data_IF_384394563130
#
_entry.id   IF_384394563130
#
_cell.length_a   1.000
_cell.length_b   1.000
_cell.length_c   1.000
_cell.angle_alpha   90.00
_cell.angle_beta   90.00
_cell.angle_gamma   90.00
#
_symmetry.space_group_name_H-M   'P 1'
#
loop_
_entity.id
_entity.type
_entity.pdbx_description
1 polymer ?
#
# COMPACT_ATOMS: atom_id res chain seq x y z
N UNK A 1 -0.34 -11.31 6.21
CA UNK A 1 -0.13 -11.82 5.54
C UNK A 1 0.81 -12.85 5.40
N UNK A 2 0.49 -14.37 6.65
CA UNK A 2 1.02 -15.16 6.98
C UNK A 2 1.82 -16.21 5.56
N UNK A 3 3.16 -16.63 5.80
CA UNK A 3 3.71 -17.95 5.12
C UNK A 3 4.85 -17.16 4.79
N UNK A 4 6.21 -17.87 4.19
CA UNK A 4 7.31 -17.57 3.58
C UNK A 4 6.96 -16.78 2.04
N UNK A 5 7.81 -15.90 1.87
CA UNK A 5 7.61 -15.37 0.58
C UNK A 5 8.27 -16.08 -0.61
N UNK A 6 7.31 -16.19 -1.31
CA UNK A 6 7.74 -17.34 -2.69
C UNK A 6 8.46 -16.76 -4.06
N UNK A 7 9.60 -17.36 -4.40
CA UNK A 7 10.34 -16.75 -5.63
C UNK A 7 10.44 -18.34 -6.31
N UNK A 8 10.16 -18.09 -7.53
CA UNK A 8 10.83 -18.87 -8.50
C UNK A 8 12.40 -18.49 -9.17
N UNK A 9 12.77 -20.01 -9.11
CA UNK A 9 14.31 -20.06 -9.58
C UNK A 9 14.49 -20.75 -11.22
N UNK A 10 14.90 -20.28 -11.90
CA UNK A 10 15.44 -20.59 -13.29
C UNK A 10 17.07 -19.93 -13.65
N UNK A 11 17.07 -20.65 -14.96
CA UNK A 11 17.95 -20.26 -15.70
C UNK A 11 18.50 -18.53 -15.67
N UNK A 12 17.92 -17.87 -15.35
CA UNK A 12 17.92 -16.41 -15.82
C UNK A 12 17.73 -15.61 -14.74
N UNK A 13 17.29 -16.12 -13.45
CA UNK A 13 17.82 -16.10 -11.76
C UNK A 13 16.27 -16.45 -11.45
N UNK A 14 16.06 -15.38 -10.29
CA UNK A 14 14.68 -15.40 -9.39
C UNK A 14 14.35 -14.06 -9.88
N UNK A 15 12.94 -14.35 -9.42
CA UNK A 15 11.53 -13.78 -9.54
C UNK A 15 10.35 -14.27 -8.59
N UNK A 16 9.95 -12.83 -8.52
CA UNK A 16 8.75 -13.18 -7.44
C UNK A 16 7.50 -14.42 -8.09
N UNK A 17 7.33 -15.34 -7.42
CA UNK A 17 6.24 -16.22 -7.62
C UNK A 17 5.22 -15.84 -7.57
N UNK A 18 4.13 -15.96 -8.51
CA UNK A 18 2.82 -15.42 -8.88
C UNK A 18 1.95 -15.90 -7.58
N UNK A 19 2.28 -16.95 -7.04
CA UNK A 19 1.74 -17.94 -5.85
C UNK A 19 1.33 -16.42 -4.54
N UNK A 20 2.13 -15.80 -4.53
CA UNK A 20 2.03 -14.78 -3.20
C UNK A 20 0.88 -14.01 -3.30
N UNK A 21 0.41 -13.56 -5.01
CA UNK A 21 -0.63 -12.63 -4.61
C UNK A 21 -1.99 -13.03 -4.69
N UNK A 22 -2.11 -14.62 -4.39
CA UNK A 22 -3.11 -15.59 -3.97
C UNK A 22 -3.73 -15.03 -2.26
N UNK A 23 -2.45 -14.56 -1.57
CA UNK A 23 -2.34 -14.54 -0.41
C UNK A 23 -3.54 -13.01 0.03
N UNK A 24 -3.53 -11.91 -0.69
CA UNK A 24 -3.64 -10.38 -1.02
C UNK A 24 -5.18 -10.42 -1.28
N UNK A 25 -5.87 -12.02 -2.43
CA UNK A 25 -6.94 -11.86 -2.88
C UNK A 25 -7.99 -11.88 -1.71
N UNK A 26 -8.08 -12.62 -0.65
CA UNK A 26 -9.43 -12.36 0.54
C UNK A 26 -8.96 -11.07 1.07
N UNK A 27 -8.19 -10.05 1.10
CA UNK A 27 -7.96 -9.30 1.59
C UNK A 27 -8.40 -7.83 0.76
N UNK A 28 -8.12 -8.05 -0.29
CA UNK A 28 -9.05 -7.21 -1.39
C UNK A 28 -10.19 -7.76 -1.30
N UNK A 29 -11.14 -8.69 -1.32
CA UNK A 29 -12.39 -8.77 -1.59
C UNK A 29 -13.27 -8.15 -0.32
N UNK A 30 -12.43 -8.18 1.40
CA UNK A 30 -13.37 -7.92 1.88
C UNK A 30 -12.81 -6.07 1.96
N UNK A 31 -11.95 -5.74 1.81
CA UNK A 31 -12.00 -4.33 1.58
C UNK A 31 -12.94 -3.68 0.47
N UNK A 32 -12.85 -4.44 -0.58
CA UNK A 32 -13.62 -4.11 -1.95
C UNK A 32 -15.36 -4.10 -1.67
N UNK A 33 -15.43 -4.79 -0.69
CA UNK A 33 -16.67 -4.68 -0.03
C UNK A 33 -17.47 -3.59 0.90
N UNK A 34 -16.27 -2.56 0.90
CA UNK A 34 -16.40 -1.84 2.39
C UNK A 34 -17.05 -0.46 1.48
N UNK A 35 -17.59 0.08 1.99
CA UNK A 35 -18.10 1.40 1.46
C UNK A 35 -17.48 2.68 2.61
N UNK A 36 -17.03 3.43 1.20
CA UNK A 36 -15.83 4.18 1.38
C UNK A 36 -16.62 5.34 1.99
N UNK A 37 -17.32 5.51 1.39
CA UNK A 37 -18.34 7.20 2.64
C UNK A 37 -18.08 6.89 3.39
N UNK A 38 -19.14 5.50 4.36
CA UNK A 38 -19.62 5.18 5.95
C UNK A 38 -17.84 5.07 6.74
N UNK A 39 -17.03 4.97 5.84
CA UNK A 39 -15.49 4.81 6.05
C UNK A 39 -14.92 5.79 6.36
N UNK A 40 -15.05 6.67 5.30
CA UNK A 40 -14.37 8.28 5.20
C UNK A 40 -15.73 8.89 6.56
N UNK A 41 -16.90 8.83 6.49
CA UNK A 41 -17.72 9.61 7.96
C UNK A 41 -17.34 8.78 9.28
N UNK A 42 -16.95 7.51 9.05
CA UNK A 42 -16.39 7.19 10.63
C UNK A 42 -14.77 7.59 11.00
N UNK A 43 -14.19 7.71 9.81
CA UNK A 43 -12.75 8.59 10.28
C UNK A 43 -12.77 9.93 10.22
N UNK A 44 -13.64 10.64 10.09
CA UNK A 44 -14.38 12.14 9.94
C UNK A 44 -14.97 12.32 11.52
N UNK A 45 -15.47 11.46 12.09
CA UNK A 45 -16.26 11.52 13.39
C UNK A 45 -14.90 10.92 14.32
N UNK A 46 -14.06 10.02 13.95
CA UNK A 46 -12.92 10.03 15.01
C UNK A 46 -11.54 11.16 14.85
N UNK A 47 -11.61 11.84 13.77
CA UNK A 47 -10.30 12.41 13.58
C UNK A 47 -10.02 13.34 14.77
N UNK A 48 -10.81 13.84 15.80
CA UNK A 48 -10.01 14.37 16.88
C UNK A 48 -9.50 13.52 17.57
N UNK A 49 -9.40 12.56 17.83
CA UNK A 49 -9.05 11.22 18.21
C UNK A 49 -7.65 10.84 17.66
N UNK A 50 -7.42 11.22 16.73
CA UNK A 50 -6.31 10.76 15.35
C UNK A 50 -5.18 11.79 15.15
N UNK A 51 -6.14 13.07 15.12
CA UNK A 51 -5.37 14.43 15.63
C UNK A 51 -4.52 14.61 16.76
N UNK A 52 -4.91 14.11 17.64
CA UNK A 52 -4.78 14.40 19.25
C UNK A 52 -3.47 13.56 19.45
N UNK A 53 -3.47 12.05 18.66
CA UNK A 53 -2.63 11.08 18.83
C UNK A 53 -1.51 11.17 18.06
N UNK A 54 -1.32 12.08 17.36
CA UNK A 54 -0.36 12.46 16.17
C UNK A 54 0.62 13.60 16.77
N UNK A 55 -0.33 14.36 17.57
CA UNK A 55 0.73 15.26 18.26
C UNK A 55 1.28 14.87 19.57
N UNK A 56 0.81 13.57 19.94
CA UNK A 56 1.38 13.34 20.95
C UNK A 56 2.72 12.22 20.55
N UNK A 57 2.74 12.32 19.35
CA UNK A 57 3.88 10.99 18.58
C UNK A 57 4.91 11.93 18.44
N UNK A 58 4.81 13.55 18.27
CA UNK A 58 5.90 14.39 18.36
C UNK A 58 5.26 14.97 17.12
N UNK A 59 4.41 15.60 16.46
CA UNK A 59 3.94 16.00 15.41
C UNK A 59 3.05 17.24 15.95
N UNK A 60 2.88 18.26 16.78
CA UNK A 60 2.52 19.05 17.08
C UNK A 60 1.76 20.44 16.32
N UNK A 61 2.50 20.33 15.19
CA UNK A 61 1.93 21.51 14.32
C UNK A 61 1.31 20.22 13.51
N UNK A 62 1.80 19.19 12.91
CA UNK A 62 1.10 18.62 11.71
C UNK A 62 -0.30 18.49 11.57
N UNK A 63 -1.00 18.04 11.10
CA UNK A 63 -1.80 17.60 10.42
C UNK A 63 -2.19 16.36 9.75
N UNK A 64 -2.92 15.49 11.38
CA UNK A 64 -2.67 14.10 10.59
C UNK A 64 -3.29 13.46 9.26
N UNK A 65 -4.59 14.16 8.57
CA UNK A 65 -5.15 14.24 7.28
C UNK A 65 -4.18 14.28 5.91
N UNK A 66 -3.30 15.69 6.61
CA UNK A 66 -2.51 15.56 5.60
C UNK A 66 -1.49 14.61 5.21
N UNK A 67 -0.92 13.46 6.43
CA UNK A 67 -0.50 12.31 6.82
C UNK A 67 -0.77 11.57 5.59
N UNK A 68 -2.36 11.01 5.99
CA UNK A 68 -3.12 10.30 5.49
C UNK A 68 -2.81 10.64 3.70
N UNK A 69 -3.21 11.54 3.69
CA UNK A 69 -3.21 12.03 2.10
C UNK A 69 -1.73 11.83 1.29
N UNK A 70 -1.17 12.32 1.62
CA UNK A 70 0.06 12.01 1.40
C UNK A 70 0.93 10.05 1.04
N UNK A 71 0.31 9.88 2.41
CA UNK A 71 0.47 8.19 1.98
C UNK A 71 0.13 7.55 1.29
N UNK A 72 -1.58 8.35 0.93
CA UNK A 72 -2.69 7.95 -0.03
C UNK A 72 -1.80 7.86 -1.48
N UNK A 73 -0.98 9.21 -1.81
CA UNK A 73 -0.71 9.30 -2.64
C UNK A 73 0.91 8.49 -3.30
N UNK A 74 1.50 8.23 -2.36
CA UNK A 74 2.56 7.67 -2.27
C UNK A 74 2.61 6.43 -2.67
N UNK A 75 1.48 5.41 -2.08
CA UNK A 75 0.96 4.85 -2.35
C UNK A 75 0.31 4.37 -3.98
N UNK A 76 0.09 5.40 -4.70
CA UNK A 76 -1.21 5.58 -5.88
C UNK A 76 0.45 5.53 -6.80
N UNK A 77 1.62 6.27 -6.48
CA UNK A 77 2.43 6.97 -7.38
C UNK A 77 3.25 5.42 -7.29
N UNK A 78 2.53 4.28 -6.72
CA UNK A 78 3.33 2.84 -7.32
C UNK A 78 3.84 2.50 -9.10
N UNK A 79 5.08 2.54 -9.38
CA UNK A 79 4.82 1.86 -10.45
C UNK A 79 4.13 0.52 -11.16
N UNK A 80 3.48 1.41 -12.17
CA UNK A 80 3.10 -0.31 -12.84
C UNK A 80 4.04 -1.26 -13.73
N UNK A 81 4.47 -2.31 -13.13
CA UNK A 81 5.55 -3.30 -13.75
C UNK A 81 4.83 -4.62 -13.96
N UNK A 82 5.08 -4.65 -15.25
CA UNK A 82 4.78 -6.38 -16.09
C UNK A 82 5.91 -7.01 -15.07
N UNK A 83 4.96 -8.53 -14.92
CA UNK A 83 5.09 -9.48 -14.11
C UNK A 83 5.98 -10.05 -15.50
N UNK A 84 7.28 -11.41 -15.35
CA UNK A 84 8.01 -11.23 -13.98
C UNK A 84 8.77 -10.33 -13.16
N UNK A 85 8.48 -9.77 -12.03
CA UNK A 85 9.37 -9.28 -11.24
C UNK A 85 10.79 -10.16 -10.41
N UNK A 86 12.07 -9.65 -11.20
CA UNK A 86 13.37 -9.90 -10.80
C UNK A 86 13.73 -9.79 -9.40
N UNK A 87 14.30 -10.34 -8.72
CA UNK A 87 14.22 -9.97 -7.21
C UNK A 87 15.80 -10.48 -7.04
N UNK A 88 16.79 -10.59 -5.85
CA UNK A 88 18.00 -10.65 -5.61
C UNK A 88 18.04 -11.28 -4.29
N UNK A 89 18.98 -12.34 -3.71
CA UNK A 89 19.09 -12.35 -1.93
C UNK A 89 20.41 -12.02 -1.89
N UNK A 90 21.09 -10.69 -2.03
CA UNK A 90 22.24 -10.58 -1.52
C UNK A 90 22.58 -11.03 0.07
N UNK A 91 21.54 -11.34 1.02
CA UNK A 91 21.86 -11.45 2.45
C UNK A 91 20.41 -12.03 3.02
N UNK A 92 19.92 -12.02 3.67
CA UNK A 92 18.64 -13.42 4.22
C UNK A 92 17.27 -12.59 3.45
N UNK A 93 17.22 -11.29 3.52
CA UNK A 93 15.78 -10.72 2.85
C UNK A 93 16.19 -10.84 1.13
N UNK A 94 15.21 -10.93 0.44
CA UNK A 94 14.86 -10.66 -0.90
C UNK A 94 14.68 -9.16 -1.15
N UNK A 95 15.50 -8.74 -2.65
CA UNK A 95 15.35 -7.46 -2.58
C UNK A 95 14.98 -7.30 -3.79
N UNK A 96 14.54 -6.41 -4.52
CA UNK A 96 14.07 -6.22 -5.88
C UNK A 96 15.60 -5.99 -6.57
N UNK A 97 15.50 -6.78 -8.00
CA UNK A 97 16.73 -6.88 -8.58
C UNK A 97 16.79 -5.26 -8.95
N UNK A 98 16.30 -4.57 -9.24
CA UNK A 98 16.23 -3.06 -10.10
C UNK A 98 15.71 -2.20 -8.68
N UNK A 99 17.43 -1.82 -8.86
CA UNK A 99 17.46 -1.09 -7.51
C UNK A 99 16.93 0.70 -7.68
N UNK A 100 15.88 1.23 -8.36
CA UNK A 100 14.95 1.79 -9.00
C UNK A 100 13.70 1.55 -8.08
N UNK A 101 13.60 0.04 -8.32
CA UNK A 101 12.21 -0.89 -7.22
C UNK A 101 12.95 -0.38 -5.57
N UNK A 102 13.85 -0.97 -5.64
CA UNK A 102 14.15 -1.38 -4.40
C UNK A 102 14.26 -0.17 -3.62
N UNK A 103 14.62 1.13 -4.21
CA UNK A 103 14.56 2.85 -3.34
C UNK A 103 13.48 2.89 -3.33
N UNK A 104 12.25 2.31 -3.26
CA UNK A 104 11.30 2.83 -3.31
C UNK A 104 10.37 2.67 -1.94
N UNK A 105 9.03 3.15 -1.83
CA UNK A 105 8.88 3.51 0.09
C UNK A 105 8.62 2.01 0.50
N UNK A 106 8.00 1.30 1.95
CA UNK A 106 7.69 0.25 2.07
C UNK A 106 6.40 -0.49 1.66
N UNK A 107 5.75 0.94 1.91
CA UNK A 107 4.27 0.91 0.91
C UNK A 107 4.30 -0.14 -0.70
N UNK A 108 5.16 0.99 -1.16
CA UNK A 108 5.27 0.72 -2.46
C UNK A 108 5.41 -0.83 -3.16
N UNK A 109 7.04 -0.85 -2.34
CA UNK A 109 7.20 -2.78 -2.16
C UNK A 109 6.33 -3.30 -2.33
N UNK A 110 5.63 -3.21 -0.81
CA UNK A 110 4.51 -3.93 -0.44
C UNK A 110 3.21 -4.31 -1.98
N UNK A 111 2.72 -2.79 -2.28
CA UNK A 111 2.09 -3.01 -3.64
C UNK A 111 2.78 -3.48 -4.89
N UNK A 112 3.86 -3.30 -5.06
CA UNK A 112 4.92 -4.18 -6.21
C UNK A 112 4.53 -6.17 -6.11
N UNK A 113 4.81 -6.55 -4.17
CA UNK A 113 4.52 -7.88 -4.06
C UNK A 113 3.53 -8.27 -4.44
N UNK A 114 2.05 -7.19 -4.20
CA UNK A 114 1.04 -8.32 -3.87
C UNK A 114 0.35 -9.00 -5.49
N UNK A 115 1.35 -8.58 -6.70
CA UNK A 115 1.18 -8.65 -8.28
C UNK A 115 0.07 -7.73 -8.89
N UNK A 116 -0.12 -7.54 -10.00
CA UNK A 116 -0.46 -6.81 -10.81
C UNK A 116 -1.98 -5.95 -10.51
N UNK A 117 -2.65 -7.52 -10.78
CA UNK A 117 -4.10 -7.50 -10.78
C UNK A 117 -4.84 -6.75 -9.64
N UNK A 118 -3.88 -7.34 -8.14
CA UNK A 118 -4.27 -6.87 -7.14
C UNK A 118 -4.08 -5.73 -6.91
N UNK A 119 -2.77 -5.10 -7.09
CA UNK A 119 -2.24 -3.93 -7.27
C UNK A 119 -2.97 -2.82 -7.69
N UNK A 120 -3.85 -2.49 -9.00
CA UNK A 120 -4.63 -2.40 -9.57
C UNK A 120 -5.70 -1.94 -8.83
N UNK A 121 -6.65 -3.52 -8.33
CA UNK A 121 -7.99 -2.87 -7.10
C UNK A 121 -7.42 -2.26 -5.82
N UNK A 122 -6.44 -2.35 -5.79
CA UNK A 122 -5.99 -1.45 -4.09
C UNK A 122 -6.03 -0.22 -4.97
N UNK A 123 -5.32 0.04 -5.75
CA UNK A 123 -5.15 1.40 -6.72
C UNK A 123 -6.73 2.18 -6.79
N UNK A 124 -7.34 1.31 -6.83
CA UNK A 124 -8.99 1.91 -7.29
C UNK A 124 -9.82 2.54 -5.97
N UNK A 125 -9.71 1.38 -5.16
CA UNK A 125 -10.20 1.51 -3.58
C UNK A 125 -9.38 2.84 -2.54
N UNK A 126 -7.88 3.23 -3.36
CA UNK A 126 -6.93 3.87 -2.62
C UNK A 126 -7.59 5.59 -3.31
N UNK A 127 -7.90 4.80 -4.66
CA UNK A 127 -8.52 6.39 -5.48
C UNK A 127 -9.78 6.86 -4.78
N UNK A 128 -10.62 6.05 -4.36
CA UNK A 128 -11.80 6.38 -4.06
C UNK A 128 -11.81 6.63 -2.42
N UNK A 129 -11.05 6.51 -1.91
CA UNK A 129 -10.53 6.92 -0.56
C UNK A 129 -9.96 8.30 -0.47
N UNK A 130 -9.41 9.16 -1.35
CA UNK A 130 -8.45 9.78 -1.73
C UNK A 130 -9.53 11.20 -1.99
N UNK A 131 -10.12 10.87 -2.73
CA UNK A 131 -11.11 11.15 -3.50
C UNK A 131 -12.23 11.87 -2.09
N UNK A 132 -12.66 10.86 -1.83
CA UNK A 132 -13.90 11.25 -0.26
C UNK A 132 -13.13 11.98 0.67
N UNK A 133 -12.02 11.95 1.16
CA UNK A 133 -11.11 12.17 1.67
C UNK A 133 -11.00 13.81 1.74
N UNK A 134 -10.71 14.02 0.31
CA UNK A 134 -10.59 15.39 -0.12
C UNK A 134 -11.69 16.14 -0.26
N UNK A 135 -12.57 15.86 -0.70
CA UNK A 135 -14.54 16.03 -0.58
C UNK A 135 -14.73 16.74 1.07
N UNK A 136 -14.51 15.72 2.18
CA UNK A 136 -14.84 15.67 3.52
C UNK A 136 -13.63 16.96 4.09
N UNK A 137 -12.51 17.08 3.83
CA UNK A 137 -11.35 17.83 4.09
C UNK A 137 -11.13 18.41 5.60
N UNK A 138 -11.49 16.74 6.35
CA UNK A 138 -11.39 16.81 8.28
C UNK A 138 -10.14 17.70 8.58
N UNK A 139 -10.33 18.41 9.61
CA UNK A 139 -9.11 19.14 9.86
C UNK A 139 -9.26 20.52 9.17
N UNK A 140 -10.14 20.92 8.66
CA UNK A 140 -10.20 22.37 8.51
C UNK A 140 -10.76 23.32 8.76
#
# INVERSE_FOLDING_TARGET
VGGPFLVERNSAGMTIDPANAQRYVRYLEIMAAVDVRRLVDLYVGFYPVFQQAYRELGYPHGRFNDRVVDTLDDLLATPDVAPPIAVTQPKVLYEFADPALEKRSAGQKIMLRMGADNMARAKRLLSAIRSELLRRSPGK
#
